data_IF_542206153060
#
_entry.id   IF_542206153060
#
_cell.length_a   1.000
_cell.length_b   1.000
_cell.length_c   1.000
_cell.angle_alpha   90.00
_cell.angle_beta   90.00
_cell.angle_gamma   90.00
#
_symmetry.space_group_name_H-M   'P 1'
#
loop_
_entity.id
_entity.type
_entity.pdbx_description
1 polymer ?
#
# COMPACT_ATOMS: atom_id res chain seq x y z
N UNK A 1 1.54 1.58 13.85
CA UNK A 1 2.44 1.91 12.69
C UNK A 1 3.73 2.84 13.39
N UNK A 2 5.40 2.09 13.28
CA UNK A 2 6.37 3.08 13.91
C UNK A 2 6.58 3.91 12.83
N UNK A 3 6.72 5.18 12.46
CA UNK A 3 7.29 6.35 11.77
C UNK A 3 8.37 6.56 11.94
N UNK A 4 10.01 6.82 11.66
CA UNK A 4 10.95 7.29 12.48
C UNK A 4 11.16 6.85 13.62
N UNK A 5 11.07 5.75 14.26
CA UNK A 5 11.26 5.30 15.56
C UNK A 5 9.65 6.02 16.56
N UNK A 6 8.69 6.98 15.84
CA UNK A 6 7.89 7.32 16.44
C UNK A 6 6.24 6.44 16.45
N UNK A 7 5.56 6.23 16.97
CA UNK A 7 4.31 5.95 17.07
C UNK A 7 3.68 6.75 16.18
N UNK A 8 2.74 6.27 14.99
CA UNK A 8 1.85 6.91 14.05
C UNK A 8 0.82 7.19 14.62
N UNK A 9 -0.07 8.38 15.06
CA UNK A 9 -1.55 8.62 15.55
C UNK A 9 -2.60 7.74 15.32
N UNK A 10 -2.21 7.58 13.72
CA UNK A 10 -3.62 7.10 13.14
C UNK A 10 -3.60 5.96 11.88
N UNK A 11 -2.29 6.00 11.79
CA UNK A 11 -1.64 4.53 10.88
C UNK A 11 -1.50 2.90 11.45
N UNK A 12 -1.54 1.98 10.96
CA UNK A 12 -1.79 0.76 11.69
C UNK A 12 -1.26 -0.12 10.23
N UNK A 13 -0.88 -1.22 10.88
CA UNK A 13 -0.18 -2.48 9.91
C UNK A 13 -0.73 -3.62 10.81
N UNK A 14 -0.73 -4.73 10.30
CA UNK A 14 -1.28 -5.84 10.85
C UNK A 14 0.67 -7.01 10.71
N UNK A 15 1.19 -6.82 11.87
CA UNK A 15 2.14 -7.81 11.85
C UNK A 15 2.30 -9.19 11.94
N UNK A 16 3.49 -9.60 11.11
CA UNK A 16 3.38 -11.48 10.98
C UNK A 16 2.60 -11.80 9.50
N UNK A 17 2.14 -11.50 8.93
CA UNK A 17 1.55 -11.83 7.62
C UNK A 17 2.15 -11.41 6.01
N UNK A 18 3.28 -10.36 6.25
CA UNK A 18 3.90 -10.22 5.08
C UNK A 18 4.40 -11.01 4.70
N UNK A 19 4.80 -10.89 3.38
CA UNK A 19 5.56 -12.28 2.82
C UNK A 19 6.61 -11.45 1.81
N UNK A 20 7.96 -11.80 2.11
CA UNK A 20 8.79 -11.40 0.69
C UNK A 20 8.92 -12.64 0.41
N UNK A 21 8.91 -12.17 -1.74
CA UNK A 21 9.06 -13.01 -2.54
C UNK A 21 10.36 -12.96 -3.96
N UNK A 22 10.90 -13.36 -4.05
CA UNK A 22 12.03 -13.11 -5.09
C UNK A 22 11.74 -14.75 -5.95
N UNK A 23 11.67 -13.72 -7.46
CA UNK A 23 11.49 -14.56 -8.40
C UNK A 23 12.95 -15.11 -9.39
N UNK A 24 13.49 -15.50 -10.12
CA UNK A 24 14.63 -15.27 -10.74
C UNK A 24 14.75 -16.23 -11.56
N UNK A 25 14.94 -16.13 -13.27
CA UNK A 25 15.01 -16.42 -14.10
C UNK A 25 16.31 -16.74 -14.88
N UNK A 26 16.79 -17.71 -15.06
CA UNK A 26 17.98 -17.41 -15.68
C UNK A 26 17.90 -17.89 -17.34
N UNK A 27 18.44 -17.59 -18.25
CA UNK A 27 18.47 -18.04 -19.74
C UNK A 27 19.73 -18.20 -19.97
N UNK A 28 19.91 -19.20 -20.68
CA UNK A 28 21.54 -19.18 -21.25
C UNK A 28 22.00 -18.38 -22.55
N UNK A 29 22.54 -17.59 -22.25
CA UNK A 29 23.26 -16.67 -23.13
C UNK A 29 22.74 -15.02 -22.81
N UNK A 30 21.66 -14.92 -22.27
CA UNK A 30 20.62 -13.59 -21.60
C UNK A 30 21.16 -13.33 -20.50
N UNK A 31 21.46 -13.99 -19.39
CA UNK A 31 21.39 -13.66 -18.25
C UNK A 31 20.81 -13.54 -17.14
N UNK A 32 20.63 -12.86 -16.45
CA UNK A 32 19.34 -13.06 -15.02
C UNK A 32 18.96 -11.96 -14.52
N UNK A 33 17.38 -12.88 -14.89
CA UNK A 33 15.82 -11.39 -15.03
C UNK A 33 15.77 -11.89 -13.16
N UNK A 34 15.63 -10.75 -12.22
CA UNK A 34 15.13 -10.71 -10.45
C UNK A 34 13.75 -9.87 -10.88
N UNK A 35 12.77 -10.26 -10.19
CA UNK A 35 11.63 -10.10 -9.72
C UNK A 35 11.69 -9.91 -8.14
N UNK A 36 11.59 -8.98 -6.99
CA UNK A 36 10.86 -9.18 -5.61
C UNK A 36 9.64 -8.70 -5.43
N UNK A 37 9.23 -9.26 -4.52
CA UNK A 37 7.91 -8.26 -4.08
C UNK A 37 7.86 -8.23 -2.42
N UNK A 38 7.27 -7.39 -2.17
CA UNK A 38 6.39 -7.55 -0.64
C UNK A 38 5.11 -7.64 -0.83
N UNK A 39 4.38 -8.83 -0.25
CA UNK A 39 3.11 -9.18 -0.75
C UNK A 39 2.22 -9.37 0.88
N UNK A 40 0.81 -9.48 0.82
CA UNK A 40 0.26 -9.38 2.19
C UNK A 40 0.16 -8.17 3.47
N UNK A 41 1.12 -7.63 2.74
CA UNK A 41 1.69 -6.23 3.90
C UNK A 41 0.05 -5.23 4.07
N UNK A 42 -0.50 -5.93 5.15
CA UNK A 42 -2.40 -5.13 5.25
C UNK A 42 -1.63 -3.66 5.96
N UNK A 43 -2.37 -2.88 5.82
CA UNK A 43 -2.01 -1.57 6.55
C UNK A 43 -3.66 -0.93 6.43
N UNK A 44 -3.91 -0.22 7.33
CA UNK A 44 -4.82 0.93 7.67
C UNK A 44 -4.60 2.13 7.92
N UNK A 45 -5.25 3.38 7.45
CA UNK A 45 -5.17 4.80 8.19
C UNK A 45 -6.91 5.19 8.51
N UNK A 46 -6.69 5.63 10.02
CA UNK A 46 -8.14 6.01 9.57
C UNK A 46 -8.85 7.22 9.45
N UNK A 47 -8.16 8.34 9.08
CA UNK A 47 -8.11 9.61 8.35
C UNK A 47 -7.26 9.62 7.47
N UNK A 48 -6.80 10.99 6.67
CA UNK A 48 -5.96 11.33 5.85
C UNK A 48 -6.00 10.91 4.41
N UNK A 49 -7.17 10.16 4.29
CA UNK A 49 -7.52 9.56 2.70
C UNK A 49 -8.16 10.51 2.16
N UNK A 50 -8.14 10.86 1.04
CA UNK A 50 -9.54 11.36 0.35
C UNK A 50 -9.55 10.54 -0.98
N UNK A 51 -10.86 11.08 -1.43
CA UNK A 51 -11.31 10.45 -3.15
C UNK A 51 -11.93 11.98 -3.43
N UNK A 52 -11.55 12.40 -4.12
CA UNK A 52 -11.74 14.18 -4.82
C UNK A 52 -11.34 14.53 -6.54
N UNK A 53 -11.79 15.36 -7.19
CA UNK A 53 -10.84 15.92 -8.57
C UNK A 53 -10.77 15.05 -9.45
N UNK A 54 -11.51 13.93 -9.22
CA UNK A 54 -11.46 12.89 -11.03
C UNK A 54 -12.33 13.11 -11.82
N UNK A 55 -12.36 13.04 -12.95
CA UNK A 55 -13.25 13.42 -13.62
C UNK A 55 -14.39 12.47 -13.73
N UNK A 56 -15.76 13.62 -13.50
CA UNK A 56 -17.45 14.04 -13.54
C UNK A 56 -18.20 13.58 -14.81
N UNK A 57 -19.03 12.83 -15.25
CA UNK A 57 -19.77 12.94 -16.25
C UNK A 57 -21.30 12.46 -15.51
N UNK A 58 -21.98 12.24 -16.85
CA UNK A 58 -23.92 12.05 -16.33
C UNK A 58 -23.81 10.78 -15.48
N UNK A 59 -22.92 9.88 -15.63
CA UNK A 59 -22.96 7.76 -15.38
C UNK A 59 -22.10 8.18 -13.93
N UNK A 60 -21.26 9.41 -13.62
CA UNK A 60 -20.74 9.27 -12.37
C UNK A 60 -21.74 9.23 -10.68
N UNK A 61 -22.11 7.87 -10.13
CA UNK A 61 -22.59 7.92 -9.23
C UNK A 61 -21.54 8.05 -7.84
N UNK A 62 -20.61 8.27 -8.13
CA UNK A 62 -19.59 7.99 -6.62
C UNK A 62 -19.30 9.75 -6.47
N UNK A 63 -19.71 9.88 -5.00
CA UNK A 63 -19.24 11.35 -4.27
C UNK A 63 -18.21 11.64 -4.14
N UNK A 64 -17.44 12.45 -3.89
CA UNK A 64 -16.39 12.76 -3.86
C UNK A 64 -16.21 12.74 -2.30
N UNK A 65 -15.40 12.50 -1.15
CA UNK A 65 -15.07 12.49 -0.33
C UNK A 65 -13.83 13.05 0.35
N UNK A 66 -13.59 13.72 1.14
CA UNK A 66 -12.66 14.54 1.85
C UNK A 66 -11.93 13.82 2.87
N UNK A 67 -12.39 13.09 3.43
CA UNK A 67 -11.79 12.21 4.41
C UNK A 67 -12.48 10.63 4.26
N UNK A 68 -11.77 9.45 4.76
CA UNK A 68 -12.02 8.68 4.85
C UNK A 68 -11.05 7.33 5.66
N UNK A 69 -11.83 6.20 6.03
CA UNK A 69 -10.74 5.47 6.50
C UNK A 69 -10.08 4.01 4.93
N UNK A 70 -9.07 4.17 5.06
CA UNK A 70 -8.53 3.60 3.89
C UNK A 70 -7.70 1.96 4.70
N UNK A 71 -8.16 1.17 4.35
CA UNK A 71 -7.22 -0.18 4.76
C UNK A 71 -7.42 -0.70 2.99
N UNK A 72 -6.01 -1.52 3.04
CA UNK A 72 -5.51 -2.35 1.87
C UNK A 72 -4.45 -3.16 2.59
N UNK A 73 -4.51 -3.95 1.24
CA UNK A 73 -3.21 -5.29 1.19
C UNK A 73 -2.05 -4.99 0.45
N UNK A 74 -1.78 -4.30 0.38
CA UNK A 74 -0.45 -4.05 -0.49
C UNK A 74 0.53 -5.02 -0.97
N UNK A 75 0.51 -4.99 -2.05
CA UNK A 75 1.61 -6.30 -2.67
C UNK A 75 2.24 -4.71 -3.94
N UNK A 76 4.00 -5.22 -3.52
CA UNK A 76 4.66 -4.08 -3.94
C UNK A 76 5.48 -4.71 -4.60
N UNK A 77 5.75 -5.19 -6.15
CA UNK A 77 6.74 -5.61 -6.87
C UNK A 77 8.01 -4.34 -7.71
N UNK A 78 9.31 -5.12 -7.97
CA UNK A 78 10.11 -4.61 -8.42
C UNK A 78 11.13 -5.15 -9.60
N UNK A 79 10.88 -5.08 -10.73
CA UNK A 79 11.89 -5.52 -11.66
C UNK A 79 13.61 -4.77 -11.30
N UNK A 80 14.16 -5.75 -11.28
CA UNK A 80 15.55 -5.44 -11.12
C UNK A 80 16.65 -5.04 -12.62
N UNK A 81 17.02 -4.54 -13.25
CA UNK A 81 18.06 -4.57 -14.43
C UNK A 81 18.36 -5.75 -14.25
N UNK A 82 18.82 -6.59 -15.98
CA UNK A 82 19.24 -7.39 -16.21
C UNK A 82 20.39 -7.87 -15.53
N UNK A 83 20.81 -8.86 -14.94
CA UNK A 83 21.97 -8.99 -14.64
C UNK A 83 22.95 -10.17 -15.85
N UNK A 84 24.06 -9.74 -16.18
CA UNK A 84 24.96 -10.50 -16.69
C UNK A 84 25.39 -12.13 -16.18
N UNK A 85 25.37 -12.20 -15.06
CA UNK A 85 26.03 -13.25 -14.90
C UNK A 85 26.02 -13.08 -13.04
N UNK A 86 26.44 -14.79 -12.29
CA UNK A 86 25.78 -14.65 -10.58
C UNK A 86 27.17 -13.61 -9.61
N UNK A 87 28.21 -13.65 -10.26
CA UNK A 87 28.57 -12.52 -9.39
C UNK A 87 28.56 -10.86 -9.58
N UNK A 88 27.65 -10.62 -10.24
CA UNK A 88 26.91 -9.45 -10.16
C UNK A 88 25.41 -9.50 -9.37
N UNK A 89 24.58 -10.70 -9.26
CA UNK A 89 23.72 -11.04 -8.48
C UNK A 89 24.15 -10.75 -7.17
N UNK A 90 25.54 -11.76 -6.95
CA UNK A 90 25.71 -11.44 -5.91
C UNK A 90 26.03 -10.06 -5.26
N UNK A 91 26.75 -9.16 -5.59
CA UNK A 91 27.17 -7.61 -5.69
C UNK A 91 25.98 -6.80 -5.16
N UNK A 92 24.53 -7.39 -5.11
CA UNK A 92 23.41 -6.40 -4.70
C UNK A 92 23.01 -6.53 -3.54
N UNK A 93 22.77 -5.96 -2.45
CA UNK A 93 22.07 -5.82 -1.31
C UNK A 93 20.48 -5.77 -1.59
N UNK A 94 20.35 -6.93 -1.42
CA UNK A 94 18.64 -7.36 -2.27
C UNK A 94 18.16 -6.70 -0.17
N UNK A 95 18.21 -7.18 0.99
CA UNK A 95 17.68 -7.00 2.06
C UNK A 95 17.97 -5.24 2.31
N UNK A 96 18.83 -4.54 2.01
CA UNK A 96 18.73 -3.04 1.89
C UNK A 96 17.64 -2.49 1.11
N UNK A 97 17.52 -2.81 -0.18
CA UNK A 97 16.81 -2.90 -1.08
C UNK A 97 15.21 -2.97 -1.05
N UNK A 98 15.46 -4.23 -0.22
CA UNK A 98 13.58 -4.63 0.20
C UNK A 98 13.21 -3.28 1.19
N UNK A 99 14.19 -3.39 2.55
CA UNK A 99 13.97 -2.47 3.62
C UNK A 99 13.37 -1.21 3.01
N UNK A 100 14.55 -0.26 2.16
CA UNK A 100 14.44 0.58 1.66
C UNK A 100 12.35 0.72 1.23
N UNK A 101 12.01 0.14 -0.20
CA UNK A 101 11.12 -0.49 -0.55
C UNK A 101 10.07 -0.46 0.39
N UNK A 102 10.13 -0.98 1.41
CA UNK A 102 9.42 -1.43 2.78
C UNK A 102 8.86 -0.14 3.64
N UNK A 103 9.77 0.23 3.74
CA UNK A 103 10.20 1.53 4.98
C UNK A 103 9.53 2.94 4.17
N UNK A 104 9.52 3.03 2.59
CA UNK A 104 9.46 4.06 1.67
C UNK A 104 7.79 4.11 1.85
N UNK A 105 7.12 2.46 1.30
CA UNK A 105 6.11 2.09 1.57
C UNK A 105 5.16 2.66 2.55
N UNK A 106 5.81 1.94 3.56
CA UNK A 106 5.02 2.46 5.20
C UNK A 106 5.01 3.64 5.21
N UNK A 107 5.73 4.61 4.96
CA UNK A 107 5.86 6.12 5.61
C UNK A 107 5.70 6.98 4.79
N UNK A 108 5.24 6.67 3.39
CA UNK A 108 4.18 7.06 2.68
C UNK A 108 2.96 7.00 2.35
N UNK A 109 2.39 5.90 2.87
CA UNK A 109 1.00 5.67 3.17
C UNK A 109 0.51 5.97 4.77
N UNK A 110 1.58 6.28 5.81
CA UNK A 110 1.34 6.97 6.80
C UNK A 110 0.85 8.31 6.47
N UNK A 111 2.13 8.90 6.13
CA UNK A 111 1.93 10.56 6.25
C UNK A 111 1.47 11.23 5.14
N UNK A 112 1.23 10.13 3.90
CA UNK A 112 0.86 11.01 2.49
C UNK A 112 -0.70 11.29 2.63
N UNK A 113 -0.99 12.75 2.79
CA UNK A 113 -2.61 13.28 2.52
C UNK A 113 -2.97 13.53 1.39
N UNK A 114 -3.38 12.11 0.74
CA UNK A 114 -3.62 11.60 -0.43
C UNK A 114 -4.71 11.96 -1.12
N UNK A 115 -4.93 12.75 -2.06
CA UNK A 115 -6.29 13.17 -2.73
C UNK A 115 -6.77 12.04 -3.31
N UNK A 116 -6.52 10.78 -3.71
CA UNK A 116 -6.18 9.33 -4.16
C UNK A 116 -5.33 8.49 -3.60
N UNK A 117 -5.89 7.29 -3.82
CA UNK A 117 -4.48 5.57 -3.98
C UNK A 117 -3.40 5.81 -4.90
N UNK A 118 -4.13 6.31 -6.08
CA UNK A 118 -3.35 6.37 -7.34
C UNK A 118 -2.13 7.41 -7.26
N UNK A 119 -2.20 8.57 -6.86
CA UNK A 119 -1.35 9.62 -6.51
C UNK A 119 -0.42 9.00 -5.30
N UNK A 120 -1.02 8.26 -4.67
CA UNK A 120 0.04 7.98 -3.03
C UNK A 120 0.89 6.92 -3.86
N UNK A 121 0.19 5.77 -4.72
CA UNK A 121 1.23 4.18 -5.21
C UNK A 121 2.45 5.38 -6.60
N UNK A 122 2.02 6.24 -7.16
CA UNK A 122 2.67 6.84 -7.81
C UNK A 122 3.96 7.58 -6.83
N UNK A 123 3.43 7.87 -5.98
CA UNK A 123 4.60 8.65 -5.59
C UNK A 123 5.39 7.55 -4.46
N UNK A 124 5.21 6.39 -3.83
CA UNK A 124 5.79 5.25 -3.57
C UNK A 124 6.75 4.93 -4.53
N UNK A 125 6.12 4.50 -6.27
CA UNK A 125 6.98 4.14 -7.19
C UNK A 125 8.52 4.73 -7.40
N UNK A 126 7.98 6.17 -6.99
CA UNK A 126 8.98 7.50 -7.65
C UNK A 126 10.32 6.88 -6.61
N UNK A 127 10.06 7.40 -5.36
CA UNK A 127 11.30 7.43 -4.23
C UNK A 127 11.54 5.53 -3.89
N UNK A 128 11.26 5.06 -4.63
CA UNK A 128 12.20 3.08 -4.32
C UNK A 128 12.46 3.47 -5.63
N UNK A 129 12.42 4.40 -7.17
CA UNK A 129 13.08 4.32 -8.01
C UNK A 129 14.58 5.07 -7.89
N UNK A 130 14.12 6.08 -7.24
CA UNK A 130 15.18 6.75 -6.64
C UNK A 130 16.30 6.87 -5.57
N UNK A 131 15.68 5.77 -4.78
CA UNK A 131 15.93 4.92 -3.70
C UNK A 131 16.90 4.06 -4.43
N UNK A 132 16.55 2.74 -4.84
CA UNK A 132 17.39 1.98 -5.61
C UNK A 132 17.87 1.70 -6.75
N UNK A 133 18.98 2.59 -7.22
CA UNK A 133 19.44 2.94 -8.88
C UNK A 133 19.24 1.52 -10.01
N UNK A 134 19.66 0.07 -9.14
CA UNK A 134 19.85 -1.04 -9.80
C UNK A 134 18.11 -1.41 -10.39
N UNK A 135 17.31 -1.19 -9.48
CA UNK A 135 15.24 -1.27 -9.97
C UNK A 135 15.11 -0.48 -11.38
N UNK A 136 14.63 -0.99 -12.18
CA UNK A 136 14.58 -0.91 -13.59
C UNK A 136 12.73 -0.31 -13.66
N UNK A 137 11.89 -1.07 -12.87
CA UNK A 137 10.49 -0.84 -12.77
C UNK A 137 9.74 -1.07 -11.26
N UNK A 138 8.71 -0.59 -11.01
CA UNK A 138 8.17 -0.85 -9.58
C UNK A 138 6.74 -0.73 -10.13
N UNK A 139 6.02 -1.31 -9.51
CA UNK A 139 4.70 -1.97 -9.48
C UNK A 139 3.81 -1.85 -8.51
N UNK A 140 2.83 -1.44 -8.22
CA UNK A 140 1.67 -1.44 -7.19
C UNK A 140 0.35 -2.50 -7.42
N UNK A 141 0.03 -3.08 -6.22
CA UNK A 141 -1.65 -3.58 -6.20
C UNK A 141 -2.03 -2.59 -5.04
N UNK A 142 -2.65 -1.81 -4.46
CA UNK A 142 -3.63 -1.33 -3.37
C UNK A 142 -5.20 -2.02 -3.54
N UNK A 143 -5.80 -3.37 -3.32
CA UNK A 143 -7.03 -3.58 -3.40
C UNK A 143 -7.62 -2.96 -2.09
N UNK A 144 -8.72 -2.40 -2.10
CA UNK A 144 -9.42 -1.33 -1.29
C UNK A 144 -10.38 -2.29 -0.38
N UNK A 145 -9.93 -2.63 0.65
CA UNK A 145 -10.59 -2.82 1.61
C UNK A 145 -11.52 -2.00 2.42
N UNK A 146 -12.98 -2.40 2.04
CA UNK A 146 -14.12 -1.07 2.74
C UNK A 146 -14.35 -1.77 4.35
N UNK A 147 -14.40 -0.18 4.82
CA UNK A 147 -14.68 0.04 5.69
C UNK A 147 -16.00 0.71 6.16
N UNK A 148 -16.91 0.23 6.67
CA UNK A 148 -18.12 1.22 7.32
C UNK A 148 -17.78 1.67 8.46
N UNK A 149 -18.08 2.96 9.06
CA UNK A 149 -18.88 3.35 10.00
C UNK A 149 -19.99 2.71 10.32
N UNK A 150 -19.97 1.75 11.79
CA UNK A 150 -21.41 1.50 12.27
C UNK A 150 -21.21 2.44 13.57
N UNK A 151 -22.48 3.68 13.08
CA UNK A 151 -22.56 4.27 14.25
C UNK A 151 -24.28 3.72 15.34
N UNK A 152 -23.64 2.48 15.99
CA UNK A 152 -24.05 2.37 17.03
C UNK A 152 -24.30 3.10 18.27
N UNK A 153 -23.55 4.07 18.15
CA UNK A 153 -23.65 4.85 19.74
C UNK A 153 -24.60 6.03 19.69
N UNK A 154 -25.43 6.59 18.48
CA UNK A 154 -26.30 7.84 18.67
C UNK A 154 -28.21 6.93 18.78
N UNK A 155 -28.34 5.44 18.68
CA UNK A 155 -29.54 4.79 19.14
C UNK A 155 -29.62 4.59 20.69
N UNK A 156 -28.36 4.75 21.20
CA UNK A 156 -28.48 4.24 22.98
C UNK A 156 -28.96 5.60 24.18
N UNK A 157 -28.94 6.44 23.12
CA UNK A 157 -29.17 7.94 24.05
C UNK A 157 -30.72 8.28 23.93
N UNK A 158 -31.90 7.62 22.67
CA UNK A 158 -33.01 7.39 23.02
C UNK A 158 -33.79 6.13 23.02
N UNK A 159 -33.69 5.30 24.53
CA UNK A 159 -34.77 3.98 24.32
C UNK A 159 -35.74 4.77 25.12
N UNK A 160 -36.55 4.84 24.08
CA UNK A 160 -38.32 4.58 24.33
C UNK A 160 -38.23 3.48 23.78
N UNK A 161 -39.08 2.50 24.05
CA UNK A 161 -39.22 1.16 23.97
C UNK A 161 -40.33 1.35 22.48
N UNK A 162 -39.76 0.58 21.55
CA UNK A 162 -40.86 0.11 20.39
C UNK A 162 -39.74 -1.74 19.84
N UNK A 163 -40.66 -2.31 20.55
CA UNK A 163 -40.63 -3.79 20.17
C UNK A 163 -39.90 -3.80 18.88
N UNK A 164 -39.19 -4.83 18.73
CA UNK A 164 -38.50 -5.13 17.83
C UNK A 164 -39.59 -6.24 17.17
N UNK A 165 -40.23 -6.37 15.88
CA UNK A 165 -41.07 -7.62 15.36
C UNK A 165 -40.02 -7.73 14.60
N UNK A 166 -39.35 -8.45 14.18
CA UNK A 166 -38.49 -9.46 13.14
C UNK A 166 -39.57 -10.23 11.82
N UNK A 167 -39.53 -9.77 10.85
CA UNK A 167 -39.78 -10.04 9.26
C UNK A 167 -38.26 -10.42 8.46
#
# INVERSE_FOLDING_TARGET
>A
MNIDGKPHPHSFYRDGEETRVIESVTRENEGVSIRSKIEKLLVLKSTGSAFHGFHRDEYTKLPETWDRILSTEIEAGWQWKMFKNAEEVKSVDFNGAWKAARDITMKVFAEDNSASVQATMYKMCDLILKAVPDIEAVDYALPNKHYFEIGTLQKLGSCESKSLTAS
#
